data_IF_584607175881
#
_entry.id   IF_584607175881
#
_cell.length_a   1.000
_cell.length_b   1.000
_cell.length_c   1.000
_cell.angle_alpha   90.00
_cell.angle_beta   90.00
_cell.angle_gamma   90.00
#
_symmetry.space_group_name_H-M   'P 1'
#
loop_
_entity.id
_entity.type
_entity.pdbx_description
1 polymer ?
#
# COMPACT_ATOMS: atom_id res chain seq x y z
N UNK A 1 9.46 -21.02 9.90
CA UNK A 1 10.41 -20.35 8.63
C UNK A 1 11.43 -20.89 8.23
N UNK A 2 12.08 -20.99 7.24
CA UNK A 2 13.24 -21.04 6.57
C UNK A 2 14.53 -20.66 7.47
N UNK A 3 15.58 -21.25 7.86
CA UNK A 3 16.91 -21.38 8.24
C UNK A 3 17.53 -20.15 7.89
N UNK A 4 17.03 -20.39 5.98
CA UNK A 4 17.78 -19.66 5.41
C UNK A 4 17.26 -18.01 5.26
N UNK A 5 15.96 -18.06 5.38
CA UNK A 5 15.41 -16.47 5.08
C UNK A 5 15.83 -15.82 6.38
N UNK A 6 16.19 -16.69 7.45
CA UNK A 6 16.47 -15.78 8.71
C UNK A 6 17.81 -15.11 8.65
N UNK A 7 18.63 -16.09 8.16
CA UNK A 7 20.21 -15.98 8.15
C UNK A 7 20.20 -14.82 6.99
N UNK A 8 19.62 -14.48 6.11
CA UNK A 8 19.27 -13.72 4.86
C UNK A 8 19.01 -12.42 5.83
N UNK A 9 17.77 -12.61 6.42
CA UNK A 9 17.46 -10.83 6.59
C UNK A 9 18.48 -10.46 8.15
N UNK A 10 19.48 -11.42 8.67
CA UNK A 10 20.03 -11.13 9.46
C UNK A 10 21.21 -10.03 8.61
N UNK A 11 21.57 -10.89 7.71
CA UNK A 11 23.16 -10.21 7.34
C UNK A 11 22.63 -9.22 6.62
N UNK A 12 21.57 -9.05 5.61
CA UNK A 12 20.39 -7.47 5.70
C UNK A 12 20.75 -6.41 6.38
N UNK A 13 19.92 -6.84 8.08
CA UNK A 13 19.69 -6.03 9.02
C UNK A 13 21.16 -5.49 9.33
N UNK A 14 22.60 -6.46 9.43
CA UNK A 14 23.65 -6.25 10.18
C UNK A 14 24.44 -5.03 8.88
N UNK A 15 24.29 -5.47 7.55
CA UNK A 15 24.44 -4.13 6.43
C UNK A 15 23.83 -2.65 6.65
N UNK A 16 22.47 -2.94 7.53
CA UNK A 16 21.45 -1.53 7.33
C UNK A 16 22.53 0.02 7.17
N UNK A 17 23.47 -0.20 8.62
CA UNK A 17 23.84 1.32 8.50
C UNK A 17 25.11 1.54 7.34
N UNK A 18 25.62 0.33 6.76
CA UNK A 18 26.46 0.72 5.43
C UNK A 18 25.22 1.23 3.97
N UNK A 19 24.20 1.34 3.94
CA UNK A 19 23.11 1.33 3.08
C UNK A 19 22.75 2.78 3.54
N UNK A 20 22.50 2.86 4.58
CA UNK A 20 22.41 4.71 5.52
C UNK A 20 23.21 5.33 5.27
N UNK A 21 24.85 5.13 5.25
CA UNK A 21 25.81 5.65 4.77
C UNK A 21 25.77 6.33 3.52
N UNK A 22 26.13 5.09 2.56
CA UNK A 22 26.05 5.38 1.08
C UNK A 22 24.89 6.00 0.80
N UNK A 23 23.46 6.14 1.24
CA UNK A 23 22.60 6.89 1.11
C UNK A 23 22.63 8.62 1.31
N UNK A 24 23.36 8.77 2.53
CA UNK A 24 23.86 9.70 3.18
C UNK A 24 24.96 10.52 1.95
N UNK A 25 26.09 9.85 1.64
CA UNK A 25 26.96 9.89 1.26
C UNK A 25 26.64 10.67 -0.64
N UNK A 26 25.85 9.87 -0.77
CA UNK A 26 25.42 10.26 -2.35
C UNK A 26 24.57 11.31 -2.02
N UNK A 27 23.69 11.40 -1.31
CA UNK A 27 22.88 13.13 -1.00
C UNK A 27 24.38 14.54 -0.92
N UNK A 28 24.67 13.66 -0.15
CA UNK A 28 26.40 15.26 0.05
C UNK A 28 26.87 15.14 -1.35
N UNK A 29 27.33 14.29 -2.11
CA UNK A 29 27.71 14.77 -3.44
C UNK A 29 26.95 15.49 -4.36
N UNK A 30 25.47 14.97 -3.92
CA UNK A 30 24.94 16.03 -4.96
C UNK A 30 24.60 17.76 -4.89
N UNK A 31 25.40 17.54 -3.67
CA UNK A 31 25.95 19.25 -3.11
C UNK A 31 26.76 19.74 -3.57
N UNK A 32 27.72 18.98 -4.03
CA UNK A 32 29.00 19.12 -4.83
C UNK A 32 28.96 19.94 -6.22
N UNK A 33 29.91 21.14 -6.73
CA UNK A 33 29.67 21.88 -7.66
C UNK A 33 29.79 20.97 -8.86
N UNK A 34 29.33 21.11 -9.79
CA UNK A 34 29.31 20.69 -11.04
C UNK A 34 30.32 20.84 -12.36
N UNK A 35 31.41 21.13 -11.04
CA UNK A 35 33.08 21.59 -12.22
C UNK A 35 33.80 20.07 -11.95
N UNK A 36 33.57 19.60 -11.49
CA UNK A 36 34.47 17.85 -11.71
C UNK A 36 33.96 16.79 -12.44
N UNK A 37 34.07 16.90 -13.87
CA UNK A 37 33.31 15.72 -14.07
C UNK A 37 34.49 14.66 -14.48
N UNK A 38 34.17 14.18 -13.35
CA UNK A 38 35.36 12.97 -13.47
C UNK A 38 34.32 11.72 -13.87
N UNK A 39 34.64 10.90 -14.70
CA UNK A 39 34.47 9.51 -14.74
C UNK A 39 34.56 8.76 -13.66
N UNK A 40 35.24 9.36 -12.77
CA UNK A 40 35.50 8.00 -11.42
C UNK A 40 34.41 8.72 -10.30
N UNK A 41 33.92 9.95 -10.40
CA UNK A 41 33.05 10.24 -9.58
C UNK A 41 31.44 10.15 -10.22
N UNK A 42 31.44 10.00 -11.19
CA UNK A 42 30.28 9.13 -11.72
C UNK A 42 29.77 7.80 -11.27
N UNK A 43 31.16 6.98 -11.31
CA UNK A 43 30.96 5.67 -11.13
C UNK A 43 30.91 5.47 -9.71
N UNK A 44 31.18 6.53 -8.98
CA UNK A 44 31.42 6.56 -6.86
C UNK A 44 29.83 6.78 -6.90
N UNK A 45 29.09 7.55 -7.03
CA UNK A 45 28.01 7.81 -7.20
C UNK A 45 26.87 6.68 -7.56
N UNK A 46 27.24 6.43 -8.64
CA UNK A 46 26.30 4.70 -9.02
C UNK A 46 26.51 3.47 -7.88
N UNK A 47 27.90 3.72 -8.12
CA UNK A 47 28.27 2.61 -6.83
C UNK A 47 27.08 2.61 -5.29
N UNK A 48 27.30 4.23 -5.41
CA UNK A 48 26.97 4.60 -3.62
C UNK A 48 25.03 4.38 -3.77
N UNK A 49 24.75 4.79 -5.15
CA UNK A 49 23.28 4.46 -5.15
C UNK A 49 22.76 3.09 -5.69
N UNK A 50 23.91 2.56 -5.62
CA UNK A 50 23.23 0.96 -5.78
C UNK A 50 23.55 0.42 -4.44
N UNK A 51 24.36 0.82 -3.79
CA UNK A 51 24.34 0.26 -2.56
C UNK A 51 23.27 0.67 -1.49
N UNK A 52 22.79 1.75 -1.82
CA UNK A 52 21.70 2.45 -0.82
C UNK A 52 20.11 1.86 -1.03
N UNK A 53 20.12 1.54 -2.27
CA UNK A 53 19.48 0.81 -3.00
C UNK A 53 18.65 -0.70 -2.68
N UNK A 54 20.02 -1.24 -2.04
CA UNK A 54 20.11 -2.82 -2.17
C UNK A 54 18.97 -3.27 -0.99
N UNK A 55 17.90 -2.95 -0.46
CA UNK A 55 17.41 -3.09 0.66
C UNK A 55 16.42 -4.12 0.78
N UNK A 56 16.03 -5.09 1.75
CA UNK A 56 14.81 -5.74 1.61
C UNK A 56 13.00 -5.01 1.95
N UNK A 57 13.55 -3.86 2.08
CA UNK A 57 12.08 -2.98 2.73
C UNK A 57 12.22 -1.71 1.97
N UNK A 58 11.00 -1.64 1.57
CA UNK A 58 11.16 0.16 0.76
C UNK A 58 9.57 0.03 1.74
N UNK A 59 9.69 1.63 1.61
CA UNK A 59 8.52 2.64 2.12
C UNK A 59 7.41 2.75 1.09
N UNK A 60 6.41 2.56 1.30
CA UNK A 60 4.93 2.81 0.26
C UNK A 60 5.08 4.17 -0.75
N UNK A 61 4.86 3.73 -1.66
CA UNK A 61 5.11 5.13 -2.42
C UNK A 61 4.23 6.03 -2.24
N UNK A 62 3.88 6.97 -2.62
CA UNK A 62 2.29 7.84 -2.35
C UNK A 62 1.98 7.50 -4.33
N UNK A 63 0.36 7.49 -3.39
CA UNK A 63 -0.35 7.38 -4.89
C UNK A 63 -0.40 8.66 -6.14
N UNK A 64 -0.01 9.85 -5.91
CA UNK A 64 0.27 11.26 -6.22
C UNK A 64 -0.54 11.17 -7.27
N UNK A 65 -2.09 10.78 -7.06
CA UNK A 65 -3.66 11.30 -7.64
C UNK A 65 -3.93 12.53 -7.00
N UNK A 66 -3.47 13.89 -7.31
CA UNK A 66 -4.08 15.17 -6.66
C UNK A 66 -5.64 15.77 -7.19
N UNK A 67 -5.88 15.27 -8.50
CA UNK A 67 -6.82 15.55 -9.21
C UNK A 67 -7.72 14.56 -10.12
N UNK A 68 -8.54 14.30 -10.36
CA UNK A 68 -9.47 13.52 -10.86
C UNK A 68 -10.56 14.56 -11.96
N UNK A 69 -10.64 13.92 -13.74
CA UNK A 69 -11.73 14.12 -14.08
C UNK A 69 -13.44 13.83 -13.60
N UNK A 70 -14.25 14.26 -13.64
CA UNK A 70 -16.23 13.51 -13.24
C UNK A 70 -16.68 14.35 -14.09
N UNK A 71 -17.11 13.36 -15.51
CA UNK A 71 -17.70 14.43 -16.63
C UNK A 71 -16.53 15.59 -17.10
N UNK A 72 -17.24 16.72 -16.61
CA UNK A 72 -16.72 17.85 -17.85
C UNK A 72 -15.76 18.60 -16.12
N UNK A 73 -15.57 18.44 -15.67
CA UNK A 73 -15.56 19.11 -14.19
C UNK A 73 -14.08 18.40 -13.54
N UNK A 74 -13.19 18.92 -12.83
CA UNK A 74 -11.76 18.58 -12.20
C UNK A 74 -12.38 18.92 -10.53
N UNK A 75 -11.51 17.82 -10.31
CA UNK A 75 -11.82 17.58 -8.60
C UNK A 75 -10.64 17.50 -7.76
N UNK A 76 -10.39 18.22 -7.09
CA UNK A 76 -9.45 17.61 -6.10
C UNK A 76 -9.54 16.18 -5.14
N UNK A 77 -8.25 15.38 -5.30
CA UNK A 77 -8.13 14.56 -4.76
C UNK A 77 -7.65 14.19 -2.82
N UNK A 78 -8.59 14.06 -2.12
CA UNK A 78 -7.67 13.52 -0.64
C UNK A 78 -7.50 12.05 -0.30
N UNK A 79 -6.40 11.55 0.23
CA UNK A 79 -6.29 10.37 0.25
C UNK A 79 -6.82 10.55 2.06
N UNK A 80 -7.62 9.53 2.44
CA UNK A 80 -8.30 9.60 3.70
C UNK A 80 -8.38 8.23 4.11
N UNK A 81 -7.99 7.32 5.70
CA UNK A 81 -8.28 6.36 6.00
C UNK A 81 -9.37 6.70 6.82
N UNK A 82 -9.85 5.46 6.36
CA UNK A 82 -11.32 5.15 6.93
C UNK A 82 -11.85 4.45 7.85
N UNK A 83 -10.72 3.17 8.03
CA UNK A 83 -10.50 2.29 8.73
C UNK A 83 -8.79 1.56 8.77
N UNK A 84 -8.44 1.71 10.05
CA UNK A 84 -7.26 0.56 10.46
C UNK A 84 -7.37 -0.08 11.40
N UNK A 85 -6.25 -1.01 11.09
CA UNK A 85 -6.05 -2.73 12.16
C UNK A 85 -4.46 -2.27 12.14
N UNK A 86 -3.49 -3.30 13.24
CA UNK A 86 -2.51 -3.07 12.69
C UNK A 86 -2.04 -3.65 11.27
N UNK A 87 -2.60 -4.64 11.18
CA UNK A 87 -2.44 -5.51 9.44
C UNK A 87 -2.56 -4.26 8.25
N UNK A 88 -3.62 -3.72 8.37
CA UNK A 88 -4.06 -2.92 6.93
C UNK A 88 -4.95 -1.71 7.46
N UNK A 89 -5.03 -1.00 6.22
CA UNK A 89 -6.03 0.10 6.32
C UNK A 89 -6.92 0.38 5.43
N UNK A 90 -8.35 0.61 5.37
CA UNK A 90 -9.34 1.25 4.16
C UNK A 90 -8.35 2.56 3.94
N UNK A 91 -8.45 2.92 2.97
CA UNK A 91 -7.94 4.20 2.31
C UNK A 91 -9.21 4.46 1.41
N UNK A 92 -9.54 5.53 1.59
CA UNK A 92 -10.62 6.31 0.23
C UNK A 92 -9.83 7.50 -0.57
N UNK A 93 -10.20 7.60 -1.58
CA UNK A 93 -9.98 8.64 -2.10
C UNK A 93 -11.02 9.54 -2.20
N UNK A 94 -11.17 10.74 -1.35
CA UNK A 94 -12.24 11.74 -1.04
C UNK A 94 -12.18 12.82 -2.61
N UNK A 95 -13.08 13.08 -3.62
CA UNK A 95 -13.43 13.93 -4.12
C UNK A 95 -13.97 15.12 -3.39
N UNK A 96 -13.34 16.21 -3.73
CA UNK A 96 -13.68 17.68 -2.69
C UNK A 96 -15.37 18.22 -3.42
N UNK A 97 -15.99 18.18 -3.29
CA UNK A 97 -17.26 18.97 -3.29
C UNK A 97 -17.82 18.02 -4.81
N UNK A 98 -17.62 16.77 -5.14
CA UNK A 98 -17.83 15.87 -6.09
C UNK A 98 -19.68 15.57 -6.06
N UNK A 99 -20.15 15.13 -6.63
CA UNK A 99 -21.48 14.67 -6.53
C UNK A 99 -21.30 13.15 -6.25
N UNK A 100 -22.76 12.84 -5.51
CA UNK A 100 -22.23 10.98 -4.87
C UNK A 100 -22.59 10.36 -6.23
N UNK A 101 -21.50 9.45 -6.05
CA UNK A 101 -21.70 8.30 -6.91
C UNK A 101 -21.18 7.10 -6.28
N UNK A 102 -21.09 5.76 -6.32
CA UNK A 102 -21.29 4.41 -6.29
C UNK A 102 -19.69 4.03 -5.66
N UNK A 103 -20.32 3.66 -4.49
CA UNK A 103 -19.37 3.35 -3.47
C UNK A 103 -18.13 2.15 -4.14
N UNK A 104 -16.83 2.17 -4.56
CA UNK A 104 -16.16 0.77 -5.18
C UNK A 104 -15.11 0.33 -4.36
N UNK A 105 -15.30 -0.80 -3.72
CA UNK A 105 -13.93 -1.27 -3.00
C UNK A 105 -13.11 -2.12 -3.75
N UNK A 106 -11.73 -1.34 -4.03
CA UNK A 106 -11.02 -2.38 -4.54
C UNK A 106 -9.65 -2.80 -3.75
N UNK A 107 -9.69 -4.51 -3.72
CA UNK A 107 -8.86 -5.24 -2.60
C UNK A 107 -7.82 -5.51 -3.81
N UNK A 108 -6.64 -4.60 -2.88
CA UNK A 108 -4.74 -4.74 -3.42
C UNK A 108 -4.75 -6.39 -2.76
N UNK A 109 -3.98 -7.27 -3.88
CA UNK A 109 -3.62 -8.58 -3.24
C UNK A 109 -2.40 -8.22 -2.07
N UNK A 110 -2.69 -9.21 -1.41
CA UNK A 110 -1.33 -9.44 0.05
C UNK A 110 0.00 -10.07 -0.41
N UNK A 111 0.30 -9.66 -2.13
CA UNK A 111 1.41 -10.58 -2.51
C UNK A 111 2.88 -9.83 -2.19
N UNK A 112 2.85 -9.20 -0.97
CA UNK A 112 4.28 -8.67 -0.93
C UNK A 112 4.30 -7.34 -1.98
N UNK A 113 3.35 -6.50 -2.25
CA UNK A 113 3.49 -5.63 -3.42
C UNK A 113 2.54 -4.48 -2.37
N UNK A 114 2.71 -3.46 -2.71
CA UNK A 114 2.18 -2.00 -2.05
C UNK A 114 0.91 -1.88 -2.87
N UNK A 115 -0.15 -1.16 -2.37
CA UNK A 115 -1.60 -1.22 -3.07
C UNK A 115 -1.51 -0.07 -3.79
N UNK A 116 -0.36 0.83 -3.80
CA UNK A 116 0.06 1.58 -4.77
C UNK A 116 0.16 1.37 -6.56
N UNK A 117 0.44 -0.29 -6.59
CA UNK A 117 0.94 -0.78 -7.31
C UNK A 117 -1.00 -0.31 -8.35
N UNK A 118 -1.54 -0.73 -7.94
CA UNK A 118 -2.75 -0.27 -8.31
C UNK A 118 -3.18 1.10 -8.79
N UNK A 119 -2.33 1.92 -8.69
CA UNK A 119 -2.47 3.25 -8.79
C UNK A 119 -3.11 3.91 -10.20
N UNK A 120 -3.17 3.00 -11.08
CA UNK A 120 -3.54 3.29 -12.89
C UNK A 120 -5.10 3.12 -12.47
N UNK A 121 -4.97 2.04 -11.81
CA UNK A 121 -6.41 1.13 -11.73
C UNK A 121 -7.45 2.15 -10.95
N UNK A 122 -6.83 2.74 -10.15
CA UNK A 122 -7.42 3.68 -8.90
C UNK A 122 -7.75 5.09 -9.89
N UNK A 123 -6.78 5.53 -10.34
CA UNK A 123 -7.37 6.94 -11.43
C UNK A 123 -8.58 6.55 -12.11
N UNK A 124 -8.29 5.79 -13.24
CA UNK A 124 -9.45 4.96 -14.01
C UNK A 124 -10.68 5.11 -13.06
N UNK A 125 -11.27 4.46 -12.04
CA UNK A 125 -12.18 3.98 -11.44
C UNK A 125 -12.35 5.24 -10.84
N UNK A 126 -11.70 6.13 -10.01
CA UNK A 126 -12.46 7.25 -9.84
C UNK A 126 -13.18 8.56 -10.26
N UNK A 127 -13.37 7.97 -11.80
CA UNK A 127 -13.97 9.04 -12.50
C UNK A 127 -15.44 8.57 -12.66
N UNK A 128 -15.71 7.27 -11.83
CA UNK A 128 -17.01 7.37 -11.58
C UNK A 128 -17.48 6.66 -10.89
N UNK A 129 -16.81 6.56 -9.95
CA UNK A 129 -16.80 5.51 -8.12
C UNK A 129 -16.34 6.40 -7.00
N UNK A 130 -16.58 6.31 -5.83
CA UNK A 130 -16.31 7.08 -4.97
C UNK A 130 -15.11 5.64 -4.70
N UNK A 131 -13.83 5.67 -4.83
CA UNK A 131 -13.14 4.39 -4.63
C UNK A 131 -12.38 4.08 -3.16
N UNK A 132 -12.82 3.57 -2.33
CA UNK A 132 -11.71 2.78 -1.14
C UNK A 132 -10.75 1.83 -1.50
N UNK A 133 -9.63 1.34 -1.36
CA UNK A 133 -8.85 0.57 -1.56
C UNK A 133 -8.42 -0.09 -0.29
N UNK A 134 -7.85 -1.47 0.28
CA UNK A 134 -7.11 -2.27 0.60
C UNK A 134 -5.96 -1.73 1.12
N UNK A 135 -5.25 -1.42 1.88
CA UNK A 135 -4.13 -0.95 2.06
C UNK A 135 -3.13 -1.57 3.31
N UNK A 136 -2.42 -2.68 2.72
CA UNK A 136 -1.70 -3.79 3.43
C UNK A 136 -0.25 -3.37 4.15
N UNK A 137 -0.40 -3.40 5.54
CA UNK A 137 1.08 -2.98 6.27
C UNK A 137 1.78 -3.42 5.60
N UNK A 138 2.94 -2.95 5.67
CA UNK A 138 4.62 -4.44 5.39
C UNK A 138 4.51 -5.16 7.10
N UNK A 139 4.37 -6.42 6.83
CA UNK A 139 4.47 -7.22 7.82
C UNK A 139 5.96 -7.42 8.71
N UNK A 140 6.83 -6.67 7.98
CA UNK A 140 8.01 -6.44 8.75
C UNK A 140 8.11 -5.22 10.16
N UNK A 141 6.62 -4.37 9.68
CA UNK A 141 6.59 -3.10 10.54
C UNK A 141 5.60 -3.15 11.66
N UNK A 142 5.01 -4.46 11.47
CA UNK A 142 3.75 -5.06 12.42
C UNK A 142 4.81 -5.59 13.79
N UNK A 143 4.02 -4.63 14.66
CA UNK A 143 4.73 -5.69 15.83
C UNK A 143 4.13 -6.96 16.69
N UNK A 144 5.01 -7.70 17.49
CA UNK A 144 4.70 -9.45 17.39
C UNK A 144 3.55 -9.00 18.45
N UNK A 145 3.40 -8.41 19.36
CA UNK A 145 2.38 -7.97 19.83
C UNK A 145 0.96 -8.00 19.97
N UNK A 146 0.83 -8.27 18.19
CA UNK A 146 -0.24 -6.97 17.59
C UNK A 146 -1.07 -8.79 16.87
N UNK A 147 -0.52 -9.73 17.51
CA UNK A 147 -1.06 -10.78 17.05
C UNK A 147 -0.44 -12.02 15.35
N UNK A 148 -1.12 -13.10 15.49
CA UNK A 148 -1.18 -13.81 14.01
C UNK A 148 -1.81 -12.95 13.13
N UNK A 149 -1.71 -13.11 11.28
CA UNK A 149 -2.71 -12.46 10.79
C UNK A 149 -2.86 -13.32 9.31
N UNK A 150 -3.60 -14.35 9.37
CA UNK A 150 -3.90 -15.74 8.31
C UNK A 150 -4.86 -15.16 7.35
N UNK A 151 -4.97 -16.03 6.70
CA UNK A 151 -5.80 -15.85 5.15
C UNK A 151 -7.39 -15.78 5.79
N UNK A 152 -7.60 -16.47 7.19
CA UNK A 152 -9.21 -16.15 7.67
C UNK A 152 -9.12 -14.89 8.19
N UNK A 153 -8.09 -14.16 8.72
CA UNK A 153 -7.85 -12.79 9.48
C UNK A 153 -8.38 -11.70 8.39
N UNK A 154 -7.69 -12.14 7.62
CA UNK A 154 -7.65 -11.14 6.01
C UNK A 154 -8.97 -11.19 5.81
N UNK A 155 -10.15 -12.42 5.88
CA UNK A 155 -10.99 -12.68 5.03
C UNK A 155 -12.15 -11.26 5.80
N UNK A 156 -11.86 -11.89 7.52
CA UNK A 156 -12.37 -11.10 8.30
C UNK A 156 -12.55 -9.60 8.24
N UNK A 157 -11.00 -9.26 7.85
CA UNK A 157 -10.80 -7.52 7.55
C UNK A 157 -11.89 -7.33 6.48
N UNK A 158 -11.56 -8.42 5.65
CA UNK A 158 -12.42 -7.88 3.92
C UNK A 158 -13.96 -7.65 4.70
N UNK A 159 -14.14 -8.12 5.49
CA UNK A 159 -15.87 -8.28 5.90
C UNK A 159 -15.90 -7.40 6.67
N UNK A 160 -15.23 -6.81 7.35
CA UNK A 160 -15.33 -5.51 8.07
C UNK A 160 -15.31 -4.38 7.52
N UNK A 161 -13.96 -4.26 6.39
CA UNK A 161 -14.13 -3.17 5.65
C UNK A 161 -15.78 -2.99 4.83
N UNK A 162 -16.32 -3.99 4.57
CA UNK A 162 -17.75 -4.38 3.65
C UNK A 162 -18.48 -3.41 4.37
N UNK A 163 -18.64 -4.03 5.64
CA UNK A 163 -18.93 -3.02 6.55
C UNK A 163 -20.84 -2.71 6.78
N UNK A 164 -21.82 -2.01 7.20
CA UNK A 164 -22.58 -1.47 6.62
C UNK A 164 -22.92 -0.61 5.40
N UNK A 165 -21.95 -0.89 4.70
CA UNK A 165 -21.56 0.16 3.37
C UNK A 165 -22.03 -0.94 2.13
N UNK A 166 -22.90 -0.31 0.95
CA UNK A 166 -23.37 -1.15 -0.03
C UNK A 166 -21.87 -0.56 -0.90
N UNK A 167 -20.62 -1.44 -0.94
CA UNK A 167 -19.83 -1.72 -1.96
C UNK A 167 -20.03 -2.27 -3.14
N UNK A 168 -19.75 -1.44 -4.26
CA UNK A 168 -19.16 -2.78 -5.42
C UNK A 168 -18.14 -3.32 -4.91
N UNK A 169 -17.36 -4.44 -5.43
CA UNK A 169 -16.45 -4.86 -5.51
C UNK A 169 -15.59 -5.08 -6.34
N UNK A 170 -14.38 -4.77 -6.60
CA UNK A 170 -13.50 -5.26 -8.01
C UNK A 170 -12.22 -5.73 -7.70
N UNK A 171 -11.84 -6.44 -8.17
CA UNK A 171 -10.74 -7.41 -8.41
C UNK A 171 -9.76 -6.89 -9.82
N UNK A 172 -8.86 -8.03 -9.87
CA UNK A 172 -8.07 -7.82 -11.19
C UNK A 172 -8.94 -8.19 -12.21
N UNK A 173 -10.02 -9.00 -11.67
CA UNK A 173 -10.76 -9.64 -12.90
C UNK A 173 -12.06 -9.23 -13.33
N UNK A 174 -12.67 -8.00 -12.79
CA UNK A 174 -13.69 -7.28 -12.91
C UNK A 174 -14.45 -6.81 -11.99
N UNK A 175 -15.52 -5.77 -12.26
CA UNK A 175 -16.28 -5.07 -11.07
C UNK A 175 -17.38 -5.98 -10.80
N UNK A 176 -17.81 -6.47 -9.51
CA UNK A 176 -18.65 -7.28 -8.99
C UNK A 176 -19.83 -6.72 -8.23
N UNK A 177 -20.68 -6.64 -8.23
CA UNK A 177 -21.97 -6.33 -7.19
C UNK A 177 -21.95 -6.96 -6.25
N UNK A 178 -21.30 -6.94 -4.94
CA UNK A 178 -21.63 -7.72 -3.58
C UNK A 178 -23.28 -6.93 -3.28
N UNK A 179 -24.21 -7.44 -3.55
CA UNK A 179 -25.48 -7.41 -2.48
C UNK A 179 -25.04 -7.57 -1.36
N UNK A 180 -25.79 -6.75 -0.24
CA UNK A 180 -25.82 -7.01 1.60
C UNK A 180 -24.79 -8.55 1.71
N UNK A 181 -24.13 -8.79 2.52
CA UNK A 181 -24.11 -10.18 3.06
C UNK A 181 -25.05 -9.56 4.14
N UNK A 182 -25.96 -11.05 3.79
CA UNK A 182 -27.01 -10.84 4.97
C UNK A 182 -26.54 -11.58 6.41
N UNK A 183 -26.10 -10.53 7.13
CA UNK A 183 -25.35 -10.64 8.70
C UNK A 183 -26.93 -11.52 9.31
N UNK A 184 -27.04 -13.20 8.72
CA UNK A 184 -28.29 -13.94 8.96
C UNK A 184 -27.40 -14.52 10.49
N UNK A 185 -28.12 -14.34 11.30
CA UNK A 185 -27.70 -15.60 12.67
C UNK A 185 -26.93 -16.64 12.85
N UNK A 186 -25.93 -16.01 13.12
CA UNK A 186 -24.65 -17.27 14.09
C UNK A 186 -26.09 -17.55 15.50
N UNK A 187 -26.97 -18.29 15.33
CA UNK A 187 -27.38 -18.76 16.17
C UNK A 187 -26.59 -19.94 16.94
N UNK A 188 -26.68 -19.74 17.96
CA UNK A 188 -26.32 -21.00 18.54
C UNK A 188 -26.14 -22.69 17.92
N UNK A 189 -24.72 -22.77 18.02
CA UNK A 189 -24.59 -24.34 17.63
C UNK A 189 -23.60 -24.31 18.85
N UNK A 190 -23.50 -24.11 20.02
CA UNK A 190 -22.68 -24.66 21.51
C UNK A 190 -23.74 -24.99 22.39
N UNK A 191 -24.24 -26.42 22.66
CA UNK A 191 -24.78 -27.41 23.55
C UNK A 191 -25.48 -28.26 23.48
N UNK A 192 -24.39 -29.89 23.25
CA UNK A 192 -24.39 -30.88 23.22
C UNK A 192 -23.09 -31.26 23.43
#
# INVERSE_FOLDING_TARGET
MSLMYQAYQNHMDLTAPWRTGAGAALKYLNFVPQGVSDKAFGRLAAALELISRTSLTYTRPAYGIDKVMVGNQEYAISEEVTYATPFGSLLRFKKEGAPEQPKLLLVAPMSGHFATLLRGTVKTLLQDHDVHITDWHNPRDIPLNAGRFGLEDYTDHLIDFLGDSQFLVADHHGVNAIGRPRIGERGARDQL
#
